data_IF_286836307792
#
_entry.id   IF_286836307792
#
_cell.length_a   1.000
_cell.length_b   1.000
_cell.length_c   1.000
_cell.angle_alpha   90.00
_cell.angle_beta   90.00
_cell.angle_gamma   90.00
#
_symmetry.space_group_name_H-M   'P 1'
#
loop_
_entity.id
_entity.type
_entity.pdbx_description
1 polymer ?
#
# COMPACT_ATOMS: atom_id res chain seq x y z
N UNK A 1 13.05 -1.29 -12.41
CA UNK A 1 12.64 -2.03 -11.07
C UNK A 1 11.00 -2.17 -11.60
N UNK A 2 10.21 -3.52 -11.04
CA UNK A 2 9.37 -3.59 -11.02
C UNK A 2 8.59 -3.84 -10.20
N UNK A 3 7.85 -3.19 -9.94
CA UNK A 3 6.50 -2.93 -8.67
C UNK A 3 5.60 -4.28 -8.92
N UNK A 4 4.97 -4.91 -8.04
CA UNK A 4 3.94 -4.95 -7.72
C UNK A 4 2.74 -5.08 -6.66
N UNK A 5 1.53 -4.19 -6.74
CA UNK A 5 0.68 -4.10 -5.51
C UNK A 5 -0.39 -5.31 -5.62
N UNK A 6 -1.01 -5.32 -4.77
CA UNK A 6 -2.22 -6.62 -4.23
C UNK A 6 -2.46 -6.08 -3.06
N UNK A 7 -4.11 -6.15 -3.03
CA UNK A 7 -4.72 -5.64 -1.46
C UNK A 7 -5.30 -7.07 -0.94
N UNK A 8 -5.07 -7.62 0.54
CA UNK A 8 -5.40 -8.91 0.99
C UNK A 8 -5.90 -8.18 2.32
N UNK A 9 -6.66 -9.69 2.87
CA UNK A 9 -6.83 -9.58 4.41
C UNK A 9 -7.38 -8.36 4.82
N UNK A 10 -8.81 -8.41 3.91
CA UNK A 10 -9.58 -6.71 4.16
C UNK A 10 -10.62 -7.29 4.95
N UNK A 11 -10.81 -6.81 6.27
CA UNK A 11 -11.65 -6.80 7.47
C UNK A 11 -12.35 -5.78 7.39
N UNK A 12 -13.70 -5.81 7.02
CA UNK A 12 -15.14 -4.79 6.95
C UNK A 12 -15.06 -4.38 8.51
N UNK A 13 -15.24 -4.94 9.24
CA UNK A 13 -15.51 -4.55 11.25
C UNK A 13 -14.58 -3.53 11.32
N UNK A 14 -13.66 -3.98 11.23
CA UNK A 14 -12.55 -3.06 11.42
C UNK A 14 -12.02 -1.88 10.94
N UNK A 15 -12.54 -2.37 9.25
CA UNK A 15 -12.05 -0.99 8.19
C UNK A 15 -10.55 -1.17 7.93
N UNK A 16 -9.86 -2.07 8.27
CA UNK A 16 -8.30 -2.39 7.68
C UNK A 16 -8.29 -3.05 6.52
N UNK A 17 -7.10 -3.46 6.17
CA UNK A 17 -6.66 -4.23 4.60
C UNK A 17 -5.19 -4.09 4.47
N UNK A 18 -4.63 -4.93 3.64
CA UNK A 18 -2.91 -4.91 4.07
C UNK A 18 -2.88 -4.37 2.11
N UNK A 19 -2.04 -3.77 2.17
CA UNK A 19 -0.89 -4.01 0.90
C UNK A 19 0.11 -4.02 0.97
N UNK A 20 0.42 -5.08 0.25
CA UNK A 20 1.57 -6.09 0.04
C UNK A 20 2.64 -5.33 -1.58
N UNK A 21 3.69 -5.21 -0.99
CA UNK A 21 4.28 -4.45 -2.56
C UNK A 21 5.32 -5.25 -2.75
N UNK A 22 5.53 -5.67 -3.81
CA UNK A 22 6.69 -7.01 -4.10
C UNK A 22 7.77 -5.95 -5.47
N UNK A 23 8.87 -5.57 -4.96
CA UNK A 23 9.40 -4.93 -5.62
C UNK A 23 10.86 -6.21 -6.12
N UNK A 24 11.13 -6.01 -7.31
CA UNK A 24 12.24 -6.54 -7.87
C UNK A 24 13.77 -6.48 -7.50
N UNK A 25 13.68 -4.47 -7.00
CA UNK A 25 14.98 -4.12 -6.80
C UNK A 25 14.89 -3.21 -5.71
N UNK A 26 15.78 -2.73 -5.00
CA UNK A 26 15.75 -1.61 -3.97
C UNK A 26 15.37 -0.33 -4.38
N UNK A 27 14.18 0.15 -3.97
CA UNK A 27 13.15 1.42 -3.85
C UNK A 27 13.60 2.60 -2.62
N UNK A 28 14.32 3.12 -3.14
CA UNK A 28 14.00 4.51 -2.00
C UNK A 28 13.55 5.50 -1.63
N UNK A 29 12.63 5.72 -0.65
CA UNK A 29 11.77 6.77 -0.42
C UNK A 29 10.45 6.29 -0.60
N UNK A 30 10.12 4.88 -0.95
CA UNK A 30 8.69 4.22 -1.08
C UNK A 30 7.61 4.91 -0.95
N UNK A 31 7.24 5.17 -1.36
CA UNK A 31 5.55 6.15 -0.92
C UNK A 31 4.46 5.45 -1.85
N UNK A 32 3.46 5.55 -0.93
CA UNK A 32 2.23 4.94 -1.19
C UNK A 32 1.33 5.70 -1.11
N UNK A 33 -0.07 6.14 -1.86
CA UNK A 33 -1.14 7.07 -1.83
C UNK A 33 -2.10 6.69 -2.81
N UNK A 34 -3.14 7.02 -2.04
CA UNK A 34 -4.67 7.12 -2.87
C UNK A 34 -4.78 7.94 -3.16
N UNK A 35 -6.21 7.80 -4.12
CA UNK A 35 -7.07 8.90 -4.58
C UNK A 35 -8.10 9.09 -3.97
N UNK A 36 -8.49 7.84 -3.28
CA UNK A 36 -9.91 7.93 -2.31
C UNK A 36 -9.64 8.58 -0.79
N UNK A 37 -10.12 9.71 -0.48
CA UNK A 37 -10.36 10.18 0.73
C UNK A 37 -10.55 9.39 2.00
N UNK A 38 -9.82 9.32 3.30
CA UNK A 38 -10.15 8.67 4.36
C UNK A 38 -9.40 7.52 4.46
N UNK A 39 -8.49 7.41 3.55
CA UNK A 39 -7.41 6.22 3.73
C UNK A 39 -6.26 6.60 4.82
N UNK A 40 -6.00 5.79 5.29
CA UNK A 40 -4.69 5.97 6.42
C UNK A 40 -3.87 4.86 6.15
N UNK A 41 -2.79 5.21 6.42
CA UNK A 41 -1.26 4.16 6.19
C UNK A 41 -0.70 4.24 7.36
N UNK A 42 -0.23 2.65 8.05
CA UNK A 42 0.76 2.72 9.14
C UNK A 42 1.96 3.36 9.10
N UNK A 43 2.56 3.12 7.46
CA UNK A 43 3.79 3.31 7.45
C UNK A 43 3.98 3.85 5.93
N UNK A 44 4.59 4.54 5.90
CA UNK A 44 5.29 5.39 4.33
C UNK A 44 6.53 6.06 4.17
N UNK A 45 6.77 6.25 3.18
CA UNK A 45 8.00 7.13 2.82
C UNK A 45 9.31 6.26 3.05
N UNK A 46 9.48 5.06 2.97
CA UNK A 46 10.52 3.82 3.47
C UNK A 46 10.82 3.30 2.48
N UNK A 47 12.50 2.79 2.61
CA UNK A 47 12.80 2.10 1.78
C UNK A 47 12.77 0.17 1.86
N UNK A 48 12.98 0.08 0.93
CA UNK A 48 12.45 -1.17 0.22
C UNK A 48 13.40 -2.08 -0.15
N UNK A 49 14.08 -3.36 0.56
CA UNK A 49 14.58 -3.55 -0.25
C UNK A 49 14.07 -4.58 -0.96
N UNK A 50 14.48 -5.68 -2.30
CA UNK A 50 13.73 -6.56 -3.00
C UNK A 50 13.21 -7.65 -2.22
N UNK A 51 11.95 -7.98 -3.08
CA UNK A 51 10.92 -8.60 -2.05
C UNK A 51 9.93 -8.35 -1.93
N UNK A 52 9.02 -8.74 -0.67
CA UNK A 52 7.53 -8.21 -0.05
C UNK A 52 7.57 -7.55 0.64
N UNK A 53 6.45 -6.74 0.66
CA UNK A 53 6.22 -5.43 2.05
C UNK A 53 5.12 -5.45 2.05
N UNK A 54 4.86 -4.95 3.83
CA UNK A 54 3.48 -5.08 4.05
C UNK A 54 3.10 -3.73 4.54
N UNK A 55 2.12 -2.77 4.30
CA UNK A 55 1.72 -1.82 4.61
C UNK A 55 0.56 -1.97 5.12
N UNK A 56 0.01 -1.61 5.86
CA UNK A 56 -1.40 -2.05 6.56
C UNK A 56 -1.95 -0.66 6.03
N UNK A 57 -3.67 -0.13 6.24
CA UNK A 57 -4.75 0.63 5.61
C UNK A 57 -5.82 0.43 6.23
N UNK A 58 -5.90 1.82 6.72
CA UNK A 58 -7.57 1.61 7.49
C UNK A 58 -8.39 3.08 6.76
N UNK A 59 -9.77 2.41 5.94
CA UNK A 59 -10.44 3.07 5.46
C UNK A 59 -11.66 4.19 6.35
N UNK A 60 -11.94 4.55 5.89
CA UNK A 60 -13.45 5.10 6.59
C UNK A 60 -14.69 3.95 6.11
N UNK A 61 -14.98 4.55 4.33
CA UNK A 61 -15.85 4.21 3.77
C UNK A 61 -16.04 2.74 3.14
N UNK A 62 -15.95 3.18 2.05
CA UNK A 62 -16.43 1.69 1.34
C UNK A 62 -14.73 1.41 1.04
N UNK A 63 -14.96 -0.55 1.06
CA UNK A 63 -13.84 -1.00 0.85
C UNK A 63 -12.83 -0.48 -0.33
N UNK A 64 -11.85 -0.05 0.16
CA UNK A 64 -10.68 0.52 -1.48
C UNK A 64 -10.51 -0.42 -2.49
N UNK A 65 -10.29 -0.06 -3.56
CA UNK A 65 -9.71 -1.04 -4.87
C UNK A 65 -8.07 -0.94 -4.84
N UNK A 66 -8.02 -1.90 -5.27
CA UNK A 66 -6.10 -1.59 -5.53
C UNK A 66 -6.13 -0.34 -6.71
N UNK A 67 -7.08 -0.55 -7.73
CA UNK A 67 -6.95 0.90 -8.94
C UNK A 67 -7.46 2.18 -7.94
N UNK A 68 -7.67 1.79 -6.96
CA UNK A 68 -7.13 3.70 -5.81
C UNK A 68 -6.27 4.24 -5.77
N UNK A 69 -4.42 3.00 -5.51
CA UNK A 69 -3.87 3.24 -4.80
C UNK A 69 -2.91 3.57 -5.83
N UNK A 70 -1.69 4.78 -6.12
CA UNK A 70 -0.57 4.79 -6.82
C UNK A 70 0.83 4.54 -5.70
N UNK A 71 1.50 5.02 -6.66
CA UNK A 71 2.96 5.00 -5.40
C UNK A 71 3.89 5.93 -6.32
N UNK A 72 5.18 6.39 -5.99
CA UNK A 72 6.32 6.67 -6.07
C UNK A 72 7.57 6.20 -5.35
N UNK A 73 8.77 6.35 -5.86
CA UNK A 73 10.10 6.29 -5.62
C UNK A 73 11.06 7.06 -6.12
N UNK A 74 11.95 6.73 -5.46
CA UNK A 74 13.73 7.40 -6.17
C UNK A 74 14.18 6.13 -6.77
#
# INVERSE_FOLDING_TARGET
VQIDLSIKNIDENSKTAEIWVKNSAFCADFWLFSQKTGISFDRNFVHLLPGEHLIRIQYKDDVPQLSDFSFLYH
#
